data_IF_321900064877
#
_entry.id   IF_321900064877
#
_cell.length_a   1.000
_cell.length_b   1.000
_cell.length_c   1.000
_cell.angle_alpha   90.00
_cell.angle_beta   90.00
_cell.angle_gamma   90.00
#
_symmetry.space_group_name_H-M   'P 1'
#
loop_
_entity.id
_entity.type
_entity.pdbx_description
1 polymer ?
#
# COMPACT_ATOMS: atom_id res chain seq x y z
N UNK A 1 -17.93 0.99 3.50
CA UNK A 1 -17.42 2.56 3.14
C UNK A 1 -17.05 2.91 4.95
N UNK A 2 -16.90 2.08 5.80
CA UNK A 2 -16.10 2.26 6.79
C UNK A 2 -14.93 1.86 7.08
N UNK A 3 -14.26 0.86 5.73
CA UNK A 3 -12.93 0.14 6.21
C UNK A 3 -11.93 0.58 5.89
N UNK A 4 -11.87 2.16 5.08
CA UNK A 4 -10.93 2.65 4.83
C UNK A 4 -10.49 3.88 6.15
N UNK A 5 -11.27 4.31 6.76
CA UNK A 5 -11.21 4.87 8.37
C UNK A 5 -10.83 3.87 9.55
N UNK A 6 -11.02 2.58 9.61
CA UNK A 6 -10.59 1.72 10.35
C UNK A 6 -9.37 1.09 9.88
N UNK A 7 -8.67 1.12 8.63
CA UNK A 7 -7.88 0.88 8.18
C UNK A 7 -6.34 1.83 8.47
N UNK A 8 -7.20 3.18 8.11
CA UNK A 8 -6.26 4.26 8.44
C UNK A 8 -5.86 4.23 10.14
N UNK A 9 -7.00 4.22 10.97
CA UNK A 9 -6.94 4.19 12.75
C UNK A 9 -6.01 2.91 12.64
N UNK A 10 -5.81 1.94 12.05
CA UNK A 10 -5.18 0.45 12.71
C UNK A 10 -3.73 0.93 12.06
N UNK A 11 -3.94 1.39 10.56
CA UNK A 11 -2.33 2.00 10.14
C UNK A 11 -1.68 2.74 11.13
N UNK A 12 -2.07 3.74 11.33
CA UNK A 12 -1.39 4.88 12.48
C UNK A 12 -1.08 3.87 13.52
N UNK A 13 -1.83 3.27 14.24
CA UNK A 13 -1.34 2.42 15.41
C UNK A 13 -0.59 1.73 15.36
N UNK A 14 -0.41 0.61 14.30
CA UNK A 14 0.20 -0.40 13.79
C UNK A 14 1.47 -0.40 13.97
N UNK A 15 1.84 1.03 12.61
CA UNK A 15 3.07 1.23 12.27
C UNK A 15 3.78 2.44 12.56
N UNK A 16 2.91 3.28 13.84
CA UNK A 16 3.64 4.43 14.57
C UNK A 16 5.27 4.44 15.02
N UNK A 17 5.57 3.23 14.93
CA UNK A 17 6.88 2.94 15.19
C UNK A 17 7.46 1.82 14.03
N UNK A 18 8.26 2.64 13.42
CA UNK A 18 8.83 1.94 12.10
C UNK A 18 10.03 1.09 12.80
N UNK A 19 10.52 1.21 14.02
CA UNK A 19 11.77 0.46 14.70
C UNK A 19 11.14 -1.09 14.48
N UNK A 20 9.66 -1.39 15.34
CA UNK A 20 9.17 -2.55 15.15
C UNK A 20 8.74 -3.55 13.84
N UNK A 21 8.91 -2.79 13.08
CA UNK A 21 8.44 -3.40 11.76
C UNK A 21 9.94 -4.19 10.71
N UNK A 22 10.33 -5.26 10.44
CA UNK A 22 11.37 -5.60 9.84
C UNK A 22 11.31 -6.43 8.56
N UNK A 23 9.86 -6.01 7.95
CA UNK A 23 9.76 -6.61 6.63
C UNK A 23 8.62 -6.20 5.59
N UNK A 24 8.08 -7.11 4.81
CA UNK A 24 6.75 -7.20 4.35
C UNK A 24 5.80 -7.36 5.43
N UNK A 25 4.80 -6.54 5.41
CA UNK A 25 3.46 -7.02 6.04
C UNK A 25 2.16 -6.22 4.90
N UNK A 26 1.32 -7.89 5.14
CA UNK A 26 0.14 -7.47 4.54
C UNK A 26 -1.28 -7.53 5.54
N UNK A 27 -1.69 -6.86 5.48
CA UNK A 27 -3.17 -6.74 6.26
C UNK A 27 -3.98 -7.43 5.91
N UNK A 28 -4.36 -8.83 6.48
CA UNK A 28 -5.14 -9.39 5.97
C UNK A 28 -7.09 -9.36 6.66
N UNK A 29 -7.40 -8.52 7.14
CA UNK A 29 -8.30 -7.74 6.78
C UNK A 29 -8.69 -6.88 6.00
N UNK A 30 -7.92 -6.38 5.09
CA UNK A 30 -8.15 -5.45 4.22
C UNK A 30 -8.10 -6.35 3.09
N UNK A 31 -8.78 -7.06 2.85
CA UNK A 31 -8.76 -7.63 1.10
C UNK A 31 -10.13 -6.66 0.38
N UNK A 32 -9.73 -5.88 -0.54
CA UNK A 32 -10.42 -5.74 -1.88
C UNK A 32 -10.85 -6.09 -2.89
N UNK A 33 -12.63 -6.18 -3.28
CA UNK A 33 -12.91 -6.72 -5.05
C UNK A 33 -12.29 -6.00 -5.82
N UNK A 34 -11.87 -4.88 -5.75
CA UNK A 34 -11.39 -3.97 -6.98
C UNK A 34 -9.86 -3.59 -7.09
N UNK A 35 -9.36 -3.46 -7.49
CA UNK A 35 -7.61 -3.21 -7.53
C UNK A 35 -8.04 -1.29 -6.92
N UNK A 36 -8.75 -0.65 -7.78
CA UNK A 36 -9.13 0.76 -8.15
C UNK A 36 -9.68 1.40 -6.39
N UNK A 37 -10.36 0.58 -5.30
CA UNK A 37 -10.80 0.98 -4.23
C UNK A 37 -9.15 0.54 -3.51
N UNK A 38 -8.57 -0.11 -3.51
CA UNK A 38 -7.44 -0.65 -2.93
C UNK A 38 -6.57 0.25 -3.47
N UNK A 39 -6.38 1.05 -4.61
CA UNK A 39 -5.52 1.97 -4.70
C UNK A 39 -6.14 3.69 -4.35
N UNK A 40 -7.53 3.26 -4.05
CA UNK A 40 -7.69 4.61 -3.60
C UNK A 40 -7.62 4.42 -1.87
N UNK A 41 -7.75 3.52 -1.38
CA UNK A 41 -7.11 3.46 0.12
C UNK A 41 -5.67 3.72 0.21
N UNK A 42 -5.11 2.93 -0.40
CA UNK A 42 -3.27 3.58 -0.58
C UNK A 42 -3.06 4.96 -0.54
N UNK A 43 -3.76 5.61 -1.35
CA UNK A 43 -3.41 6.89 -1.74
C UNK A 43 -4.08 7.58 -0.74
N UNK A 44 -5.30 7.33 0.02
CA UNK A 44 -5.89 7.80 1.23
C UNK A 44 -5.03 8.21 2.03
N UNK A 45 -4.16 6.71 2.60
CA UNK A 45 -2.91 6.47 3.43
C UNK A 45 -2.04 7.48 3.45
N UNK A 46 -1.50 6.92 2.32
CA UNK A 46 -0.17 8.17 1.89
C UNK A 46 -0.65 9.64 2.48
N UNK A 47 -1.84 10.10 1.71
CA UNK A 47 -2.26 11.69 2.25
C UNK A 47 -2.74 11.98 3.61
N UNK A 48 -2.77 10.43 4.13
CA UNK A 48 -3.28 10.99 5.67
C UNK A 48 -2.35 10.77 6.92
N UNK A 49 -2.31 9.20 6.77
CA UNK A 49 -1.09 8.95 7.57
C UNK A 49 0.39 9.33 7.80
N UNK A 50 1.10 10.30 8.69
CA UNK A 50 2.08 10.96 8.89
C UNK A 50 3.40 9.87 9.05
N UNK A 51 2.91 8.33 9.41
CA UNK A 51 4.05 7.63 9.32
C UNK A 51 4.41 6.85 7.67
N UNK A 52 3.50 7.37 6.47
CA UNK A 52 3.48 6.50 5.15
C UNK A 52 4.98 6.55 4.78
N UNK A 53 5.45 7.81 5.27
CA UNK A 53 6.76 8.22 4.37
C UNK A 53 8.02 7.49 5.24
N UNK A 54 7.63 6.21 5.91
CA UNK A 54 9.23 5.30 6.34
C UNK A 54 8.47 4.04 5.77
N UNK A 55 7.74 3.64 5.11
CA UNK A 55 7.01 2.60 4.23
C UNK A 55 6.62 2.46 2.83
N UNK A 56 7.03 1.63 1.74
CA UNK A 56 6.48 0.94 0.53
C UNK A 56 5.56 0.47 0.48
N UNK A 57 4.10 1.07 -0.18
CA UNK A 57 3.08 0.78 -0.43
C UNK A 57 2.67 -0.23 -1.72
N UNK A 58 2.28 -1.45 -1.85
CA UNK A 58 2.07 -1.75 -3.06
C UNK A 58 0.52 -2.48 -3.02
N UNK A 59 -0.15 -2.37 -4.62
CA UNK A 59 -1.75 -2.70 -4.58
C UNK A 59 -1.28 -4.51 -5.14
N UNK A 60 -0.92 -6.05 -4.54
CA UNK A 60 -0.98 -6.54 -5.19
C UNK A 60 -2.35 -8.09 -5.24
N UNK A 61 -2.48 -8.32 -6.36
CA UNK A 61 -3.48 -9.64 -6.86
C UNK A 61 -3.13 -10.96 -5.81
N UNK A 62 -3.13 -10.99 -4.45
CA UNK A 62 -2.76 -12.41 -3.93
C UNK A 62 -3.37 -13.00 -2.71
N UNK A 63 -3.09 -14.73 -2.70
CA UNK A 63 -3.87 -15.43 -1.24
C UNK A 63 -2.67 -15.23 -0.52
N UNK A 64 -2.87 -14.15 0.53
CA UNK A 64 -1.95 -13.89 1.52
C UNK A 64 -1.62 -15.46 2.62
N UNK A 65 -2.67 -15.61 2.53
CA UNK A 65 -2.46 -17.57 2.97
C UNK A 65 -3.31 -18.00 2.64
N UNK A 66 -2.79 -19.56 2.82
CA UNK A 66 -3.98 -21.10 2.41
C UNK A 66 -5.22 -20.60 2.96
N UNK A 67 -5.40 -20.24 4.22
CA UNK A 67 -7.00 -19.61 5.38
C UNK A 67 -7.45 -18.25 4.21
N UNK A 68 -6.84 -18.02 3.77
CA UNK A 68 -7.56 -16.52 3.19
C UNK A 68 -8.11 -16.14 2.00
N UNK A 69 -9.01 -15.72 1.38
CA UNK A 69 -9.62 -15.71 -0.07
C UNK A 69 -8.88 -14.43 -0.70
N UNK A 70 -8.33 -15.04 -2.13
CA UNK A 70 -7.93 -14.31 -2.80
C UNK A 70 -8.27 -13.10 -3.12
N UNK A 71 -7.97 -12.09 -3.40
CA UNK A 71 -8.49 -10.86 -3.51
C UNK A 71 -6.91 -9.50 -3.89
N UNK A 72 -7.37 -8.50 -3.93
CA UNK A 72 -6.78 -7.33 -3.96
C UNK A 72 -6.40 -6.81 -2.37
N UNK A 73 -4.95 -6.87 -2.16
CA UNK A 73 -4.32 -6.47 -1.21
C UNK A 73 -3.31 -5.23 -0.89
N UNK A 74 -3.58 -4.64 -0.28
CA UNK A 74 -2.41 -3.56 0.25
C UNK A 74 -1.31 -4.14 0.91
N UNK A 75 -0.21 -4.17 0.09
CA UNK A 75 1.21 -4.65 1.36
C UNK A 75 1.89 -3.66 1.55
N UNK A 76 2.59 -3.73 2.63
CA UNK A 76 3.17 -2.66 2.91
C UNK A 76 4.57 -2.76 3.80
N UNK A 77 5.84 -2.23 3.02
CA UNK A 77 7.18 -2.54 3.64
C UNK A 77 7.79 -1.56 3.81
N UNK A 78 8.65 -2.06 5.13
CA UNK A 78 9.52 -0.51 5.40
C UNK A 78 10.58 -0.18 4.75
N UNK A 79 10.70 1.00 4.64
CA UNK A 79 12.27 1.49 3.93
C UNK A 79 13.22 1.84 4.45
N UNK A 80 14.28 1.05 4.48
CA UNK A 80 15.57 1.75 5.65
C UNK A 80 15.83 3.06 5.58
N UNK A 81 15.50 4.08 4.21
CA UNK A 81 15.48 4.96 4.57
C UNK A 81 14.44 5.79 4.01
N UNK A 82 13.79 6.63 4.72
CA UNK A 82 12.23 7.52 4.66
C UNK A 82 12.10 7.78 2.95
N UNK A 83 11.03 7.46 2.76
CA UNK A 83 10.79 7.52 1.16
C UNK A 83 10.78 9.15 1.01
N UNK A 84 12.30 10.16 0.30
CA UNK A 84 11.50 11.01 -0.36
C UNK A 84 9.59 11.21 -0.53
N UNK A 85 8.82 11.98 -0.64
CA UNK A 85 7.53 12.16 -0.61
C UNK A 85 7.38 11.86 -2.25
N UNK A 86 6.75 10.59 -2.07
CA UNK A 86 6.83 9.83 -3.58
C UNK A 86 5.86 10.92 -4.32
N UNK A 87 7.40 11.96 -5.16
CA UNK A 87 7.14 12.52 -6.52
C UNK A 87 5.64 11.44 -7.28
N UNK A 88 4.79 11.81 -7.85
CA UNK A 88 3.40 11.39 -8.16
C UNK A 88 4.00 11.07 -9.29
N UNK A 89 3.71 9.16 -9.54
CA UNK A 89 3.66 8.42 -10.86
C UNK A 89 3.59 9.08 -11.71
N UNK A 90 3.86 10.37 -12.40
CA UNK A 90 3.43 10.76 -13.53
C UNK A 90 3.89 9.38 -14.33
N UNK A 91 2.81 8.32 -14.51
CA UNK A 91 2.76 7.99 -15.65
C UNK A 91 3.42 8.09 -17.20
N UNK A 92 4.37 7.73 -16.98
CA UNK A 92 5.96 8.00 -18.45
C UNK A 92 4.93 6.68 -19.35
N UNK A 93 3.98 7.59 -19.79
CA UNK A 93 3.39 6.45 -20.82
C UNK A 93 4.92 6.95 -21.79
N UNK A 94 5.22 6.34 -22.21
CA UNK A 94 6.20 6.13 -23.11
C UNK A 94 6.07 5.46 -24.51
N UNK A 95 5.20 6.03 -25.32
CA UNK A 95 5.13 5.71 -26.37
C UNK A 95 6.21 5.99 -27.51
N UNK A 96 7.05 5.11 -27.53
CA UNK A 96 7.97 4.73 -28.48
C UNK A 96 7.87 3.74 -29.00
N UNK A 97 7.04 3.94 -29.90
CA UNK A 97 7.40 3.16 -31.56
C UNK A 97 8.80 3.14 -31.86
N UNK A 98 8.74 2.00 -32.50
CA UNK A 98 9.91 1.45 -33.76
C UNK A 98 10.72 1.06 -33.22
N UNK A 99 11.45 -0.44 -33.79
CA UNK A 99 12.42 -1.11 -34.07
C UNK A 99 11.88 -2.14 -34.53
N UNK A 100 12.04 -2.83 -35.55
CA UNK A 100 12.92 -2.82 -36.81
C UNK A 100 12.01 -3.45 -37.96
#
# INVERSE_FOLDING_TARGET
>A
MNDSKEYLDFFNQAYSDPSKHSGCSTNSNLRFESRADALQVKNMLIEKSPHTKFYDFSVEYINPNKSMQVGWYITVKKVDKPAQPHQKDQTKENNQQTKK
#
